data_IF_907943855853
#
_entry.id   IF_907943855853
#
_cell.length_a   1.000
_cell.length_b   1.000
_cell.length_c   1.000
_cell.angle_alpha   90.00
_cell.angle_beta   90.00
_cell.angle_gamma   90.00
#
_symmetry.space_group_name_H-M   'P 1'
#
loop_
_entity.id
_entity.type
_entity.pdbx_description
1 polymer ?
#
# COMPACT_ATOMS: atom_id res chain seq x y z
N UNK A 1 -5.14 2.91 13.62
CA UNK A 1 -3.87 3.40 12.94
C UNK A 1 -4.60 4.69 12.33
N UNK A 2 -3.81 6.01 12.02
CA UNK A 2 -3.99 6.97 11.42
C UNK A 2 -3.88 6.69 10.20
N UNK A 3 -4.99 7.40 8.86
CA UNK A 3 -4.90 6.91 7.53
C UNK A 3 -3.55 7.65 7.27
N UNK A 4 -3.39 8.76 7.77
CA UNK A 4 -2.36 9.71 7.41
C UNK A 4 -0.76 8.69 6.89
N UNK A 5 -0.80 8.27 8.09
CA UNK A 5 0.10 7.18 8.43
C UNK A 5 0.79 6.51 7.49
N UNK A 6 -0.58 5.63 7.29
CA UNK A 6 -0.79 4.63 6.18
C UNK A 6 -0.11 4.94 5.25
N UNK A 7 -0.43 6.36 4.31
CA UNK A 7 -0.27 6.58 2.96
C UNK A 7 0.91 7.22 2.97
N UNK A 8 1.43 7.79 4.44
CA UNK A 8 3.22 7.78 4.59
C UNK A 8 3.68 6.52 4.23
N UNK A 9 3.40 5.36 4.95
CA UNK A 9 4.12 4.29 4.69
C UNK A 9 4.28 3.28 3.74
N UNK A 10 2.79 3.85 2.98
CA UNK A 10 2.84 3.48 1.15
C UNK A 10 3.89 3.88 0.70
N UNK A 11 4.06 5.61 1.18
CA UNK A 11 5.15 6.59 -0.03
C UNK A 11 6.10 5.80 0.04
N UNK A 12 6.57 5.71 1.27
CA UNK A 12 8.28 5.23 1.89
C UNK A 12 8.19 3.90 1.37
N UNK A 13 7.54 3.39 1.15
CA UNK A 13 7.83 1.52 0.56
C UNK A 13 7.94 1.44 -0.86
N UNK A 14 7.04 2.55 -1.69
CA UNK A 14 7.00 3.14 -2.47
C UNK A 14 8.30 3.72 -3.65
N UNK A 15 8.41 4.38 -2.27
CA UNK A 15 10.21 5.64 -2.76
C UNK A 15 9.42 7.04 -3.39
N UNK A 16 7.80 6.97 -3.33
CA UNK A 16 7.10 7.84 -4.04
C UNK A 16 7.56 9.61 -3.10
N UNK A 17 8.28 10.28 -3.43
CA UNK A 17 8.81 11.54 -2.93
C UNK A 17 7.98 12.36 -3.55
N UNK A 18 6.79 12.80 -4.68
CA UNK A 18 6.29 14.16 -5.00
C UNK A 18 4.74 13.78 -4.80
N UNK A 19 4.63 12.73 -4.92
CA UNK A 19 2.99 12.78 -5.45
C UNK A 19 2.08 12.61 -4.31
N UNK A 20 0.93 13.59 -4.25
CA UNK A 20 0.29 13.04 -2.62
C UNK A 20 -0.68 11.71 -3.22
N UNK A 21 -0.60 10.72 -2.41
CA UNK A 21 -1.59 9.80 -2.21
C UNK A 21 -2.92 9.71 -1.20
N UNK A 22 -4.03 9.61 -1.49
CA UNK A 22 -5.43 9.10 -0.58
C UNK A 22 -5.80 7.53 -1.49
N UNK A 23 -7.13 7.52 -0.64
CA UNK A 23 -7.84 6.39 -0.99
C UNK A 23 -7.84 5.76 -2.17
N UNK A 24 -8.13 7.06 -2.89
CA UNK A 24 -8.36 6.88 -4.33
C UNK A 24 -7.73 6.62 -5.65
N UNK A 25 -6.26 6.99 -5.11
CA UNK A 25 -4.74 6.50 -5.87
C UNK A 25 -5.32 5.35 -6.27
N UNK A 26 -4.98 4.81 -8.08
CA UNK A 26 -4.75 3.84 -8.53
C UNK A 26 -3.14 3.45 -8.31
N UNK A 27 -3.08 2.24 -7.64
CA UNK A 27 -1.13 2.15 -7.36
C UNK A 27 -1.00 1.66 -8.91
N UNK A 28 -1.81 1.25 -9.35
CA UNK A 28 -1.42 0.65 -10.93
C UNK A 28 -0.97 1.52 -12.25
N UNK A 29 -1.48 2.91 -11.43
CA UNK A 29 -0.95 3.99 -12.60
C UNK A 29 0.15 4.70 -11.84
N UNK A 30 1.02 3.97 -10.71
CA UNK A 30 2.10 4.89 -10.35
C UNK A 30 3.65 4.00 -10.72
N UNK A 31 4.17 4.66 -11.04
CA UNK A 31 5.57 4.31 -12.03
C UNK A 31 6.43 3.10 -11.19
N UNK A 32 6.16 3.37 -9.95
CA UNK A 32 6.70 2.64 -9.02
C UNK A 32 6.22 1.58 -8.49
N UNK A 33 4.53 1.20 -8.75
CA UNK A 33 4.19 0.12 -8.66
C UNK A 33 4.72 -1.39 -9.40
N UNK A 34 5.99 -1.50 -9.38
CA UNK A 34 6.45 -2.54 -10.48
C UNK A 34 6.69 -3.62 -9.59
N UNK A 35 7.32 -4.29 -10.28
CA UNK A 35 7.70 -5.93 -10.01
C UNK A 35 8.74 -5.88 -8.44
N UNK A 36 9.21 -4.43 -7.71
CA UNK A 36 10.57 -4.03 -6.92
C UNK A 36 9.75 -3.51 -6.18
N UNK A 37 8.73 -2.34 -6.47
CA UNK A 37 7.45 -1.85 -5.45
C UNK A 37 6.54 -2.58 -5.14
N UNK A 38 6.27 -3.72 -6.07
CA UNK A 38 5.54 -4.77 -4.96
C UNK A 38 6.03 -5.41 -4.19
N UNK A 39 6.84 -5.83 -4.21
CA UNK A 39 8.12 -6.44 -3.05
C UNK A 39 8.27 -5.52 -2.14
N UNK A 40 8.72 -4.13 -2.13
CA UNK A 40 9.31 -3.43 -0.99
C UNK A 40 7.15 -3.32 0.09
N UNK A 41 6.42 -3.27 -0.84
CA UNK A 41 5.07 -3.06 -0.38
C UNK A 41 4.53 -4.42 0.63
N UNK A 42 5.22 -4.98 0.31
CA UNK A 42 4.98 -6.50 0.71
C UNK A 42 5.28 -6.37 2.22
N UNK A 43 6.68 -6.08 2.16
CA UNK A 43 7.52 -6.23 3.32
C UNK A 43 7.38 -4.65 4.23
N UNK A 44 6.89 -3.45 3.63
CA UNK A 44 6.25 -2.29 4.58
C UNK A 44 5.00 -2.96 5.38
N UNK A 45 3.88 -3.82 4.92
CA UNK A 45 2.82 -4.04 5.55
C UNK A 45 3.18 -5.23 6.29
N UNK A 46 3.66 -6.21 5.98
CA UNK A 46 3.93 -7.09 7.18
C UNK A 46 5.56 -6.20 8.28
N UNK A 47 6.17 -5.47 8.30
CA UNK A 47 6.42 -4.90 8.98
C UNK A 47 5.81 -3.78 10.04
N UNK A 48 4.85 -3.20 9.33
CA UNK A 48 3.54 -2.31 9.71
C UNK A 48 2.56 -3.53 10.60
N UNK A 49 1.90 -4.25 10.10
CA UNK A 49 0.70 -4.73 10.29
C UNK A 49 1.03 -6.19 10.81
N UNK A 50 1.77 -7.13 11.15
CA UNK A 50 1.94 -7.90 10.83
C UNK A 50 1.24 -8.99 9.73
N UNK A 51 1.04 -8.43 9.02
CA UNK A 51 0.09 -9.28 7.87
C UNK A 51 1.10 -9.41 6.51
N UNK A 52 1.48 -10.33 5.69
CA UNK A 52 1.67 -11.47 4.87
C UNK A 52 1.28 -11.11 3.34
N UNK A 53 1.40 -10.20 2.98
CA UNK A 53 0.65 -10.54 1.99
C UNK A 53 1.17 -10.71 0.51
N UNK A 54 0.48 -11.79 -0.63
CA UNK A 54 1.14 -11.96 -1.26
C UNK A 54 1.23 -11.14 -2.59
N UNK A 55 2.47 -11.75 -3.76
CA UNK A 55 2.13 -10.81 -4.90
C UNK A 55 0.93 -11.05 -5.91
N UNK A 56 -0.25 -12.24 -5.51
CA UNK A 56 -1.07 -12.29 -5.71
C UNK A 56 -2.18 -11.41 -5.82
N UNK A 57 -1.81 -11.39 -4.23
CA UNK A 57 -3.27 -10.32 -3.07
C UNK A 57 -3.04 -9.08 -3.98
N UNK A 58 -1.62 -8.21 -4.03
CA UNK A 58 -1.15 -7.08 -4.37
C UNK A 58 -1.46 -7.18 -6.11
N UNK A 59 -1.59 -7.72 -7.04
CA UNK A 59 -2.38 -8.38 -8.33
C UNK A 59 -3.51 -7.87 -8.54
N UNK A 60 -4.54 -8.04 -7.51
CA UNK A 60 -5.59 -7.93 -8.12
C UNK A 60 -6.31 -6.95 -6.85
N UNK A 61 -5.90 -5.84 -7.10
CA UNK A 61 -5.87 -4.80 -6.20
C UNK A 61 -5.93 -3.61 -6.69
N UNK A 62 -6.38 -2.41 -6.63
CA UNK A 62 -6.27 -1.39 -7.67
C UNK A 62 -6.21 0.21 -7.08
N UNK A 63 -6.66 0.41 -6.58
CA UNK A 63 -6.56 1.82 -5.43
C UNK A 63 -5.76 1.42 -3.77
N UNK A 64 -5.64 2.36 -3.46
CA UNK A 64 -5.44 2.24 -1.85
C UNK A 64 -6.14 1.72 -0.64
N UNK A 65 -7.51 2.22 -1.35
CA UNK A 65 -8.25 1.71 -0.80
C UNK A 65 -8.59 -0.04 -0.79
N UNK A 66 -8.33 -0.55 -1.86
CA UNK A 66 -8.70 -1.73 -1.87
C UNK A 66 -7.61 -2.52 -1.00
N UNK A 67 -6.05 -1.72 -1.21
CA UNK A 67 -5.09 -2.08 -0.29
C UNK A 67 -5.70 -2.47 1.23
N UNK A 68 -6.28 -1.19 1.80
CA UNK A 68 -6.62 -0.95 2.88
C UNK A 68 -8.02 -2.03 3.51
N UNK A 69 -8.99 -2.62 2.72
CA UNK A 69 -9.46 -3.38 2.52
C UNK A 69 -9.34 -4.67 2.91
N UNK A 70 -8.03 -5.05 1.83
CA UNK A 70 -6.90 -6.36 1.91
C UNK A 70 -6.47 -6.33 3.36
N UNK A 71 -5.65 -5.35 4.07
CA UNK A 71 -5.10 -5.39 5.34
C UNK A 71 -6.08 -5.24 6.10
N UNK A 72 -7.35 -5.20 5.87
CA UNK A 72 -8.29 -5.36 7.29
C UNK A 72 -8.95 -3.86 7.76
N UNK A 73 -10.04 -2.97 7.59
CA UNK A 73 -10.53 -1.98 7.57
C UNK A 73 -10.17 -1.05 9.26
N UNK A 74 -10.76 -2.51 10.07
CA UNK A 74 -10.57 -2.36 11.77
C UNK A 74 -8.89 -1.63 11.66
N UNK A 75 -7.87 -1.63 10.95
CA UNK A 75 -6.42 -1.04 11.27
C UNK A 75 -6.58 0.39 11.26
N UNK A 76 -7.61 0.76 10.88
CA UNK A 76 -8.19 2.63 10.91
C UNK A 76 -8.90 3.01 11.36
N UNK A 77 -9.60 2.20 12.06
CA UNK A 77 -10.74 2.65 12.92
C UNK A 77 -10.19 3.62 14.58
#
# INVERSE_FOLDING_TARGET
>A
MEKAKFFDAIKDGLEIESQNIDENTNLKELSEYDSIGVMALIATIDELLGKTLTAKDLANITTVRSLMELVGMENFE
#
